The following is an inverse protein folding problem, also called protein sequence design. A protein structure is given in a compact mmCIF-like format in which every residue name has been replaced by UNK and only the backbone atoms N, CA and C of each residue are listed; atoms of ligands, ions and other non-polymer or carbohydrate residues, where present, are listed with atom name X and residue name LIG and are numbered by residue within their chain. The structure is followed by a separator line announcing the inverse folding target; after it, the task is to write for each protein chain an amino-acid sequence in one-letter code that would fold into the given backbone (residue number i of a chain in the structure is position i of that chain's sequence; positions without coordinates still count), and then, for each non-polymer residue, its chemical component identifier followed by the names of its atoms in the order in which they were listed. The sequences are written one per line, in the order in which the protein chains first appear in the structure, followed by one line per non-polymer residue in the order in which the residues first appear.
data_IF_789664305741
#
_entry.id   IF_789664305741
#
_cell.length_a   1.000
_cell.length_b   1.000
_cell.length_c   1.000
_cell.angle_alpha   90.00
_cell.angle_beta   90.00
_cell.angle_gamma   90.00
#
_symmetry.space_group_name_H-M   'P 1'
#
loop_
_entity.id
_entity.type
_entity.pdbx_description
1 polymer ?
#
# COMPACT_ATOMS: atom_id res chain seq x y z
N UNK A 1 -23.30 -5.81 -24.84
CA UNK A 1 -21.90 -5.27 -25.68
C UNK A 1 -21.55 -4.02 -24.79
N UNK A 2 -22.14 -3.59 -23.70
CA UNK A 2 -21.99 -2.17 -23.24
C UNK A 2 -21.59 -3.08 -21.48
N UNK A 3 -22.25 -3.81 -21.10
CA UNK A 3 -21.82 -4.36 -19.80
C UNK A 3 -20.34 -5.63 -19.51
N UNK A 4 -20.31 -6.12 -21.19
CA UNK A 4 -19.54 -6.84 -21.70
C UNK A 4 -18.28 -6.38 -21.64
N UNK A 5 -18.17 -5.11 -21.66
CA UNK A 5 -17.19 -4.17 -22.00
C UNK A 5 -16.79 -3.83 -20.45
N UNK A 6 -17.62 -3.10 -20.07
CA UNK A 6 -17.72 -2.93 -18.20
C UNK A 6 -17.12 -3.95 -17.57
N UNK A 7 -17.34 -5.19 -17.72
CA UNK A 7 -16.86 -6.21 -17.22
C UNK A 7 -15.56 -6.63 -17.24
N UNK A 8 -14.60 -6.34 -18.61
CA UNK A 8 -13.43 -6.29 -19.01
C UNK A 8 -12.45 -5.44 -18.20
N UNK A 9 -13.11 -4.20 -18.09
CA UNK A 9 -12.54 -2.86 -17.35
C UNK A 9 -12.39 -3.59 -15.96
N UNK A 10 -13.77 -3.77 -15.63
CA UNK A 10 -13.53 -3.93 -14.25
C UNK A 10 -12.74 -5.08 -13.55
N UNK A 11 -11.94 -6.34 -14.98
CA UNK A 11 -11.44 -7.59 -14.74
C UNK A 11 -9.55 -6.96 -14.62
N UNK A 12 -9.66 -6.00 -15.45
CA UNK A 12 -8.72 -5.24 -15.54
C UNK A 12 -8.03 -4.39 -14.09
N UNK A 13 -8.62 -3.79 -14.02
CA UNK A 13 -8.90 -3.08 -12.62
C UNK A 13 -8.53 -3.71 -11.49
N UNK A 14 -9.21 -5.07 -11.22
CA UNK A 14 -8.95 -5.79 -10.34
C UNK A 14 -7.56 -7.22 -10.35
N UNK A 15 -7.15 -6.76 -11.86
CA UNK A 15 -5.14 -7.57 -12.10
C UNK A 15 -4.53 -5.86 -11.44
N UNK A 16 -5.03 -4.89 -11.85
CA UNK A 16 -3.99 -3.93 -11.35
C UNK A 16 -3.90 -3.06 -10.06
N UNK A 17 -4.79 -3.91 -9.09
CA UNK A 17 -5.06 -3.43 -8.20
C UNK A 17 -4.54 -4.75 -7.31
N UNK A 18 -4.40 -5.51 -7.50
CA UNK A 18 -3.45 -7.04 -7.40
C UNK A 18 -1.82 -6.94 -7.40
N UNK A 19 -0.99 -6.46 -8.86
CA UNK A 19 0.05 -6.32 -8.81
C UNK A 19 0.59 -4.99 -8.98
N UNK A 20 -0.23 -3.63 -9.19
CA UNK A 20 0.43 -2.55 -8.64
C UNK A 20 0.92 -1.62 -7.32
N UNK A 21 1.78 -1.45 -7.27
CA UNK A 21 1.59 -0.41 -5.90
C UNK A 21 2.69 0.49 -5.95
N UNK A 22 2.21 1.66 -6.41
CA UNK A 22 2.23 2.87 -6.94
C UNK A 22 2.42 3.95 -6.22
N UNK A 23 3.24 4.89 -6.00
CA UNK A 23 3.07 6.10 -5.29
C UNK A 23 1.80 6.60 -5.39
N UNK A 24 1.01 6.79 -6.25
CA UNK A 24 0.21 6.88 -6.61
C UNK A 24 -1.08 6.75 -6.27
N UNK A 25 -1.05 5.31 -5.66
CA UNK A 25 -1.73 4.65 -4.79
C UNK A 25 -2.21 4.91 -3.35
N UNK A 26 -0.31 5.42 -2.91
CA UNK A 26 -0.71 5.85 -1.63
C UNK A 26 -1.65 6.92 -1.37
N UNK A 27 -2.29 6.47 0.19
CA UNK A 27 -3.53 7.17 0.95
C UNK A 27 -3.28 7.59 2.42
N UNK A 28 -3.64 8.67 2.45
CA UNK A 28 -3.61 9.13 4.30
C UNK A 28 -5.23 9.32 4.56
N UNK A 29 -5.38 8.54 5.25
CA UNK A 29 -6.93 8.99 6.35
C UNK A 29 -6.36 9.08 7.63
N UNK A 30 -7.35 9.47 8.09
CA UNK A 30 -7.21 10.08 9.91
C UNK A 30 -8.56 9.35 10.16
N UNK A 31 -8.40 8.31 11.63
CA UNK A 31 -9.30 8.21 12.32
C UNK A 31 -9.18 8.14 13.80
N UNK A 32 -10.71 8.19 14.69
CA UNK A 32 -10.61 8.39 15.79
C UNK A 32 -10.50 6.40 16.40
N UNK A 33 -9.38 6.45 17.01
CA UNK A 33 -9.33 4.95 17.79
C UNK A 33 -9.65 5.43 19.46
N UNK A 34 -10.40 5.07 19.45
CA UNK A 34 -11.45 5.07 21.09
C UNK A 34 -11.74 3.65 21.32
N UNK A 35 -11.64 2.98 20.82
CA UNK A 35 -11.93 0.87 21.06
C UNK A 35 -10.92 0.50 20.95
N UNK A 36 -10.64 -1.29 20.72
CA UNK A 36 -9.57 -2.19 20.61
C UNK A 36 -9.76 -1.76 19.12
N UNK A 37 -11.10 -2.04 18.21
CA UNK A 37 -10.68 -2.41 16.77
C UNK A 37 -11.00 -1.00 16.45
N UNK A 38 -10.84 -1.03 14.73
CA UNK A 38 -11.07 0.61 14.28
C UNK A 38 -10.89 0.07 12.58
N UNK A 39 -11.91 0.59 12.13
CA UNK A 39 -12.44 -0.08 10.74
C UNK A 39 -11.25 0.96 9.73
N UNK A 40 -10.83 -0.20 8.92
CA UNK A 40 -9.91 0.93 7.61
C UNK A 40 -11.03 1.42 6.58
N UNK A 41 -10.51 2.06 6.01
CA UNK A 41 -11.19 2.87 4.32
C UNK A 41 -11.51 1.62 3.74
N UNK A 42 -13.16 1.96 2.66
CA UNK A 42 -12.98 0.99 2.07
C UNK A 42 -12.31 0.86 0.36
N UNK A 43 -11.37 1.43 0.31
CA UNK A 43 -10.29 1.37 -0.35
C UNK A 43 -9.29 0.66 0.17
N UNK A 44 -8.79 0.24 1.22
CA UNK A 44 -7.80 -0.13 2.00
C UNK A 44 -7.36 -1.36 1.56
N UNK A 45 -6.16 -1.78 1.18
CA UNK A 45 -5.56 -2.53 0.45
C UNK A 45 -4.37 -2.78 1.70
N UNK A 46 -3.24 -2.28 1.85
CA UNK A 46 -2.04 -2.57 2.25
C UNK A 46 -1.68 -1.51 3.43
N UNK A 47 -1.37 -1.86 4.59
CA UNK A 47 -0.89 -0.66 5.54
C UNK A 47 0.83 -0.71 5.03
N UNK A 48 1.12 1.06 5.01
CA UNK A 48 2.64 1.70 5.28
C UNK A 48 2.64 2.30 6.23
N UNK A 49 2.20 2.87 6.81
CA UNK A 49 2.65 3.11 8.61
C UNK A 49 1.29 3.56 8.90
N UNK A 50 1.15 3.60 10.43
CA UNK A 50 -0.33 3.53 11.41
C UNK A 50 0.90 4.51 12.53
N UNK A 51 0.60 5.78 12.61
CA UNK A 51 0.69 6.26 13.82
C UNK A 51 -0.36 7.47 14.67
N UNK A 52 -0.02 7.31 16.12
CA UNK A 52 -0.95 8.63 16.38
C UNK A 52 -0.46 9.30 16.28
N UNK A 53 -1.18 10.62 16.26
CA UNK A 53 -1.50 11.99 16.07
C UNK A 53 -1.50 13.25 17.20
N UNK A 54 -2.41 12.49 18.05
CA UNK A 54 -3.38 13.45 19.23
C UNK A 54 -1.98 14.41 19.86
N UNK A 55 -0.99 13.52 20.38
CA UNK A 55 -0.58 13.96 21.33
C UNK A 55 1.28 14.36 21.29
N UNK A 56 1.87 13.30 20.79
CA UNK A 56 3.30 12.96 19.59
C UNK A 56 3.18 12.09 18.65
N UNK A 57 3.43 12.40 17.61
CA UNK A 57 3.87 11.49 16.59
C UNK A 57 4.42 10.18 16.91
N UNK A 58 3.68 9.32 17.30
CA UNK A 58 4.17 8.02 17.34
C UNK A 58 3.95 6.71 16.44
N UNK A 59 4.62 6.49 15.86
CA UNK A 59 4.21 4.80 14.97
C UNK A 59 4.30 4.11 15.72
N UNK A 60 2.87 3.40 15.71
CA UNK A 60 2.65 2.12 15.84
C UNK A 60 3.37 1.11 15.09
N UNK A 61 3.89 -0.09 15.81
CA UNK A 61 4.08 -1.44 15.28
C UNK A 61 3.23 -2.69 15.03
N UNK A 62 3.46 -3.03 13.36
CA UNK A 62 2.37 -4.31 13.34
C UNK A 62 3.06 -5.37 13.60
N UNK A 63 2.58 -6.52 14.01
CA UNK A 63 2.62 -7.61 14.83
C UNK A 63 1.57 -8.60 14.53
N UNK A 64 1.92 -10.02 14.44
CA UNK A 64 0.72 -10.80 14.37
C UNK A 64 -0.80 -10.52 15.44
N UNK A 65 -1.63 -11.34 14.97
CA UNK A 65 -2.75 -11.45 16.02
C UNK A 65 -1.91 -12.09 17.53
N UNK A 66 -1.56 -13.24 17.13
CA UNK A 66 -0.69 -14.22 18.37
C UNK A 66 0.06 -12.92 19.32
N UNK A 67 0.59 -12.47 18.75
CA UNK A 67 1.68 -11.43 19.26
C UNK A 67 0.39 -10.89 20.45
N UNK A 68 -0.27 -10.18 19.90
CA UNK A 68 -0.99 -9.38 20.49
C UNK A 68 -1.79 -9.49 21.68
N UNK A 69 -2.06 -10.65 21.36
CA UNK A 69 -2.89 -11.56 22.73
C UNK A 69 -1.98 -12.48 23.94
N UNK A 70 -0.78 -12.30 23.42
CA UNK A 70 0.54 -12.63 24.07
C UNK A 70 0.89 -11.44 25.08
N UNK A 71 0.97 -10.55 24.42
CA UNK A 71 0.88 -8.99 24.96
C UNK A 71 0.27 -8.42 25.77
N UNK A 72 -1.87 -8.87 25.60
CA UNK A 72 -2.62 -8.18 26.19
C UNK A 72 -2.34 -9.37 27.61
N UNK A 73 -2.28 -10.64 27.24
CA UNK A 73 -2.44 -11.73 28.68
C UNK A 73 -1.03 -11.08 29.53
N UNK A 74 0.19 -10.74 29.30
CA UNK A 74 1.22 -11.17 29.92
C UNK A 74 0.87 -9.25 30.94
N UNK A 75 0.24 -8.35 30.19
CA UNK A 75 -0.43 -7.04 30.76
C UNK A 75 -1.49 -7.52 31.29
N UNK A 76 -2.11 -8.25 31.33
CA UNK A 76 -3.60 -8.35 32.36
C UNK A 76 -4.46 -7.38 31.14
N UNK A 77 -4.59 -7.24 30.23
CA UNK A 77 -5.44 -6.88 29.46
C UNK A 77 -5.69 -4.82 29.88
N UNK A 78 -4.57 -4.78 30.72
CA UNK A 78 -4.87 -3.43 30.74
C UNK A 78 -4.71 -2.12 29.54
N UNK A 79 -6.10 -0.89 29.59
CA UNK A 79 -6.06 -0.05 28.98
C UNK A 79 -5.22 0.89 29.10
N UNK A 80 -4.69 1.49 27.62
CA UNK A 80 -3.62 2.35 27.75
C UNK A 80 -3.52 3.01 25.99
N UNK A 81 -2.28 4.15 25.61
CA UNK A 81 -2.20 4.26 24.91
C UNK A 81 -1.13 3.17 23.86
N UNK A 82 -2.09 3.14 22.68
CA UNK A 82 -1.86 1.98 21.61
C UNK A 82 -0.63 2.01 21.33
N UNK A 83 0.23 1.02 21.23
CA UNK A 83 1.62 0.73 21.20
C UNK A 83 1.79 -0.01 19.42
N UNK A 84 0.93 -1.60 19.31
CA UNK A 84 0.91 -2.30 18.41
C UNK A 84 -0.02 -2.25 17.89
N UNK A 85 -0.39 -2.85 16.82
CA UNK A 85 -1.63 -3.30 15.87
C UNK A 85 -1.11 -4.26 15.06
N UNK A 86 -2.45 -5.09 14.74
CA UNK A 86 -2.59 -6.03 13.85
C UNK A 86 -3.74 -5.87 13.08
N UNK A 87 -3.79 -5.98 11.48
CA UNK A 87 -4.84 -6.32 10.41
C UNK A 87 -5.71 -7.69 10.80
N UNK A 88 -6.82 -7.58 10.97
CA UNK A 88 -7.79 -8.33 10.85
C UNK A 88 -9.03 -8.49 9.90
N UNK A 89 -9.05 -8.62 8.86
CA UNK A 89 -10.35 -8.38 8.03
C UNK A 89 -10.23 -7.11 7.32
N UNK A 90 -11.69 -6.06 7.73
CA UNK A 90 -11.54 -4.92 7.25
C UNK A 90 -11.43 -4.01 8.49
N UNK A 91 -10.64 -4.34 9.33
CA UNK A 91 -10.73 -3.63 10.95
C UNK A 91 -9.03 -3.75 11.05
N UNK A 92 -8.73 -2.68 12.18
CA UNK A 92 -7.35 -2.68 12.65
C UNK A 92 -7.25 -2.95 14.06
N UNK A 93 -6.96 -3.99 14.72
CA UNK A 93 -6.71 -4.32 16.31
C UNK A 93 -5.84 -3.82 16.90
N UNK A 94 -6.22 -2.62 17.79
CA UNK A 94 -4.88 -2.58 18.44
C UNK A 94 -4.72 -2.79 19.78
N UNK A 95 -3.32 -2.71 20.31
CA UNK A 95 -2.63 -3.61 21.49
C UNK A 95 -1.94 -2.22 21.96
N UNK A 96 -1.90 -1.43 23.56
CA UNK A 96 -3.45 -2.31 24.42
C UNK A 96 -4.69 -1.37 23.86
N UNK A 97 -5.74 -1.82 24.07
CA UNK A 97 -7.11 -1.31 24.33
C UNK A 97 -6.96 0.45 24.52
N UNK A 98 -7.58 1.56 23.83
CA UNK A 98 -6.97 2.53 23.93
C UNK A 98 -7.59 2.90 25.56
N UNK A 99 -7.27 3.51 26.47
CA UNK A 99 -7.68 4.24 27.33
C UNK A 99 -8.61 5.62 26.99
N UNK A 100 -8.44 5.95 26.42
CA UNK A 100 -8.83 7.43 25.76
C UNK A 100 -9.18 6.96 24.11
N UNK A 101 -9.82 8.58 23.80
CA UNK A 101 -9.53 8.97 22.51
C UNK A 101 -8.73 9.45 21.77
N UNK A 102 -7.82 8.17 21.05
CA UNK A 102 -6.35 8.36 20.36
C UNK A 102 -6.95 9.21 18.98
N UNK A 103 -6.24 10.04 18.30
CA UNK A 103 -6.14 10.54 16.89
C UNK A 103 -4.98 9.65 16.05
N UNK A 104 -5.38 8.83 15.18
CA UNK A 104 -4.55 8.29 14.30
C UNK A 104 -4.60 8.65 13.36
N UNK A 105 -3.36 8.37 12.12
CA UNK A 105 -2.98 8.43 10.90
C UNK A 105 -2.73 7.39 10.37
N UNK A 106 -3.57 6.76 9.11
CA UNK A 106 -3.22 5.82 8.49
C UNK A 106 -3.14 6.36 7.12
N UNK A 107 -1.39 5.79 6.72
CA UNK A 107 -0.70 5.63 5.50
C UNK A 107 -1.46 4.38 4.71
N UNK A 108 -1.49 4.15 3.56
CA UNK A 108 -1.72 3.36 3.30
C UNK A 108 -1.92 2.56 1.36
N UNK A 109 -1.68 1.89 1.11
CA UNK A 109 -1.80 1.63 -0.12
C UNK A 109 -3.52 1.73 -0.46
N UNK A 110 -4.65 2.52 -1.12
CA UNK A 110 -5.86 2.16 -1.88
C UNK A 110 -5.76 1.94 -3.00
N UNK A 111 -6.69 1.03 -3.08
CA UNK A 111 -7.19 0.94 -4.24
C UNK A 111 -7.43 1.48 -5.70
N UNK A 112 -7.29 1.41 -6.68
CA UNK A 112 -7.25 2.58 -7.93
C UNK A 112 -8.55 2.61 -8.09
N UNK A 113 -8.94 4.40 -7.97
CA UNK A 113 -10.08 4.67 -8.05
C UNK A 113 -11.36 4.09 -9.59
N UNK A 114 -12.20 3.03 -9.16
CA UNK A 114 -12.39 2.21 -10.42
C UNK A 114 -13.17 3.39 -11.82
N UNK A 115 -13.08 2.54 -12.58
CA UNK A 115 -13.64 3.83 -13.68
C UNK A 115 -15.48 3.22 -13.74
N UNK A 116 -16.07 4.31 -13.79
CA UNK A 116 -17.50 4.35 -14.23
C UNK A 116 -18.55 5.66 -14.92
N UNK A 117 -19.36 5.24 -15.37
CA UNK A 117 -20.03 6.44 -16.21
C UNK A 117 -19.76 7.55 -15.19
N UNK A 118 -19.39 7.65 -13.84
CA UNK A 118 -19.43 8.74 -12.56
C UNK A 118 -17.99 9.36 -12.32
N UNK A 119 -17.19 8.22 -12.81
CA UNK A 119 -15.64 8.43 -12.75
C UNK A 119 -15.01 8.26 -13.62
N UNK A 120 -15.19 8.70 -14.90
CA UNK A 120 -13.98 8.59 -15.97
C UNK A 120 -12.95 8.43 -16.34
N UNK A 121 -12.23 9.05 -15.24
CA UNK A 121 -10.50 8.99 -15.45
C UNK A 121 -10.31 8.58 -13.96
N UNK A 122 -8.79 7.66 -14.21
CA UNK A 122 -8.24 7.53 -12.73
C UNK A 122 -6.53 7.97 -13.05
N UNK A 123 -5.80 7.78 -12.21
CA UNK A 123 -4.35 8.40 -12.24
C UNK A 123 -3.73 7.31 -13.40
N UNK A 124 -4.49 5.82 -13.59
CA UNK A 124 -3.75 4.82 -14.77
C UNK A 124 -4.52 5.46 -15.76
N UNK A 125 -5.67 5.51 -16.21
CA UNK A 125 -6.05 6.00 -17.12
C UNK A 125 -5.54 7.17 -18.18
N UNK A 126 -5.12 8.41 -17.58
CA UNK A 126 -4.38 9.39 -17.24
C UNK A 126 -3.31 9.27 -17.92
N UNK A 127 -2.25 8.48 -17.59
CA UNK A 127 -0.86 8.31 -17.88
C UNK A 127 -0.67 7.34 -18.47
N UNK A 128 -1.12 5.91 -18.63
CA UNK A 128 -1.02 5.05 -18.86
C UNK A 128 -2.07 4.26 -19.72
N UNK A 129 -3.06 5.10 -19.98
CA UNK A 129 -4.38 4.20 -21.06
C UNK A 129 -3.95 3.05 -21.90
N UNK A 130 -2.65 2.46 -22.10
CA UNK A 130 -2.54 1.40 -23.34
C UNK A 130 -2.63 0.52 -22.20
N UNK A 131 -2.93 0.70 -20.84
CA UNK A 131 -3.19 -0.63 -19.69
C UNK A 131 -4.41 -0.98 -19.54
N UNK A 132 -5.06 -0.26 -19.95
CA UNK A 132 -6.84 -0.70 -19.88
C UNK A 132 -6.69 -0.83 -21.59
N UNK A 133 -6.79 -0.47 -22.55
CA UNK A 133 -6.75 -1.11 -23.55
C UNK A 133 -6.59 -2.43 -23.99
N UNK A 134 -4.67 -3.07 -23.74
CA UNK A 134 -4.42 -4.47 -23.83
C UNK A 134 -5.09 -5.33 -23.16
N UNK A 135 -5.50 -4.61 -21.35
CA UNK A 135 -6.23 -5.28 -20.53
C UNK A 135 -7.67 -6.01 -20.64
N UNK A 136 -7.91 -4.83 -21.21
CA UNK A 136 -9.82 -4.99 -21.98
C UNK A 136 -9.58 -6.53 -22.86
N UNK A 137 -8.87 -6.07 -23.94
CA UNK A 137 -8.23 -6.63 -24.56
C UNK A 137 -8.15 -8.15 -24.76
N UNK A 138 -7.45 -8.42 -23.97
CA UNK A 138 -7.10 -9.69 -23.23
C UNK A 138 -8.04 -10.13 -22.60
N UNK A 139 -9.14 -9.44 -22.03
CA UNK A 139 -9.95 -10.20 -21.11
C UNK A 139 -11.19 -10.39 -22.82
N UNK A 140 -11.29 -9.40 -23.57
CA UNK A 140 -12.03 -10.14 -24.22
C UNK A 140 -11.78 -10.60 -25.47
N UNK A 141 -11.00 -10.99 -25.76
CA UNK A 141 -10.26 -12.43 -26.48
C UNK A 141 -10.32 -13.36 -25.97
N UNK A 142 -10.20 -13.73 -24.43
CA UNK A 142 -10.51 -15.35 -24.17
C UNK A 142 -12.14 -15.31 -23.97
N UNK A 143 -12.46 -14.28 -23.39
CA UNK A 143 -14.37 -14.61 -23.37
C UNK A 143 -14.71 -14.45 -24.85
N UNK A 144 -13.99 -14.30 -25.65
CA UNK A 144 -14.44 -14.55 -27.56
C UNK A 144 -13.80 -15.66 -27.79
N UNK A 145 -13.04 -16.44 -27.56
CA UNK A 145 -11.91 -17.65 -27.76
C UNK A 145 -11.15 -17.55 -28.73
N UNK A 146 -10.53 -16.27 -29.15
CA UNK A 146 -9.79 -16.18 -29.67
C UNK A 146 -8.06 -16.05 -29.58
N UNK A 147 -7.81 -17.54 -29.20
CA UNK A 147 -6.74 -18.28 -29.05
C UNK A 147 -5.64 -17.87 -29.43
N UNK A 148 -5.57 -17.23 -30.44
CA UNK A 148 -4.60 -16.72 -31.60
C UNK A 148 -3.94 -15.27 -31.18
N UNK A 149 -5.15 -14.71 -30.45
CA UNK A 149 -4.91 -12.90 -30.37
C UNK A 149 -4.55 -13.10 -29.22
N UNK A 150 -4.58 -13.95 -27.96
CA UNK A 150 -4.80 -13.77 -26.16
C UNK A 150 -2.91 -13.61 -26.36
N UNK A 151 -1.74 -14.40 -26.59
CA UNK A 151 -0.47 -14.02 -26.33
C UNK A 151 0.29 -12.76 -27.24
N UNK A 152 -0.29 -11.95 -27.92
CA UNK A 152 -0.53 -10.92 -28.61
C UNK A 152 -0.40 -9.62 -26.98
N UNK A 153 -1.99 -9.68 -26.81
CA UNK A 153 -2.80 -8.56 -25.92
C UNK A 153 -1.75 -9.01 -24.44
N UNK A 154 -1.89 -10.07 -23.90
CA UNK A 154 -0.99 -10.06 -22.84
C UNK A 154 0.48 -9.63 -23.06
N UNK A 155 1.38 -9.73 -23.74
CA UNK A 155 2.18 -9.36 -23.82
C UNK A 155 2.56 -8.22 -24.16
N UNK A 156 1.50 -7.05 -24.92
CA UNK A 156 1.45 -5.31 -24.67
C UNK A 156 1.19 -5.19 -23.18
N UNK A 157 0.19 -6.04 -22.69
CA UNK A 157 0.19 -5.63 -21.21
C UNK A 157 0.88 -6.03 -20.24
N UNK A 158 1.99 -7.24 -20.65
CA UNK A 158 2.79 -7.05 -19.65
C UNK A 158 4.15 -5.80 -19.50
N UNK A 159 4.39 -5.05 -20.41
CA UNK A 159 5.16 -4.27 -21.26
C UNK A 159 4.51 -3.37 -20.50
N UNK A 160 3.22 -2.67 -20.92
CA UNK A 160 2.54 -1.46 -20.38
C UNK A 160 2.94 -1.40 -19.10
N UNK A 161 2.67 -2.77 -18.10
CA UNK A 161 2.90 -2.88 -16.71
C UNK A 161 4.09 -2.77 -16.15
N UNK A 162 5.17 -3.21 -17.19
CA UNK A 162 6.57 -3.23 -16.52
C UNK A 162 6.98 -1.41 -16.96
N UNK A 163 6.59 -1.22 -17.72
CA UNK A 163 6.92 0.59 -17.85
C UNK A 163 6.12 1.57 -16.88
N UNK A 164 4.77 1.07 -15.96
CA UNK A 164 4.89 1.70 -15.17
C UNK A 164 5.75 1.47 -14.21
N UNK A 165 6.35 0.32 -13.80
CA UNK A 165 7.11 -0.21 -12.75
C UNK A 165 8.22 0.71 -12.32
N UNK A 166 8.81 0.42 -13.86
CA UNK A 166 10.31 1.64 -14.22
C UNK A 166 10.20 2.61 -13.49
N UNK A 167 8.89 3.54 -13.99
CA UNK A 167 8.89 5.01 -13.75
C UNK A 167 8.48 5.33 -12.38
N UNK A 168 8.15 4.21 -11.54
CA UNK A 168 8.08 4.52 -10.20
C UNK A 168 9.10 4.35 -9.75
N UNK A 169 9.80 3.42 -9.58
CA UNK A 169 11.01 2.98 -9.37
C UNK A 169 12.03 4.25 -9.84
N UNK A 170 11.77 4.84 -11.07
CA UNK A 170 13.09 5.98 -11.30
C UNK A 170 12.41 7.26 -10.51
N UNK A 171 11.25 7.52 -9.73
CA UNK A 171 10.38 8.23 -9.40
C UNK A 171 10.49 8.28 -7.76
N UNK A 172 11.09 7.16 -7.33
CA UNK A 172 11.40 6.50 -5.76
C UNK A 172 13.48 6.78 -5.49
N UNK A 173 13.56 6.74 -6.51
CA UNK A 173 14.89 6.94 -6.50
C UNK A 173 15.58 8.25 -6.72
N UNK A 174 15.14 9.21 -6.43
CA UNK A 174 15.77 10.12 -7.25
C UNK A 174 17.32 10.34 -6.91
N UNK A 175 17.79 10.84 -8.05
CA UNK A 175 19.60 10.89 -8.01
C UNK A 175 20.28 10.79 -7.34
N UNK A 176 19.96 12.09 -5.89
CA UNK A 176 20.58 12.07 -4.94
C UNK A 176 20.65 11.67 -3.82
N UNK A 177 20.03 10.79 -3.76
CA UNK A 177 19.51 9.80 -2.01
C UNK A 177 20.64 8.70 -2.11
N UNK A 178 21.04 7.88 -3.13
CA UNK A 178 21.90 6.73 -3.02
C UNK A 178 22.98 7.13 -2.81
N UNK A 179 23.51 8.58 -3.02
CA UNK A 179 25.11 9.16 -2.90
C UNK A 179 25.58 9.41 -1.16
N UNK A 180 24.56 10.12 -0.39
CA UNK A 180 24.71 10.48 0.51
C UNK A 180 24.81 9.17 1.98
N UNK A 181 23.95 8.34 1.45
CA UNK A 181 24.35 7.05 2.15
C UNK A 181 25.80 6.43 2.58
N UNK A 182 26.18 6.06 1.29
CA UNK A 182 27.84 5.97 1.42
C UNK A 182 28.78 6.34 2.19
N UNK A 183 28.60 8.06 2.10
CA UNK A 183 29.63 8.63 2.81
C UNK A 183 29.57 9.10 4.26
N UNK A 184 28.59 8.63 4.76
CA UNK A 184 28.27 8.84 6.60
C UNK A 184 28.71 7.70 7.08
N UNK A 185 28.52 6.77 6.58
CA UNK A 185 29.07 5.17 6.69
C UNK A 185 30.53 4.93 7.14
N UNK A 186 31.62 5.33 5.78
CA UNK A 186 32.94 5.42 5.83
C UNK A 186 33.44 5.95 6.86
N UNK A 187 32.72 7.22 7.74
CA UNK A 187 33.06 8.45 8.51
C UNK A 187 33.03 7.82 9.78
N UNK A 188 32.18 7.32 10.32
CA UNK A 188 31.88 6.81 11.22
C UNK A 188 32.68 5.46 11.69
N UNK A 189 33.19 4.75 10.92
CA UNK A 189 34.19 3.91 10.94
C UNK A 189 35.72 4.04 11.46
N UNK A 190 35.86 5.46 10.83
CA UNK A 190 37.22 6.18 11.01
C UNK A 190 37.53 6.24 12.31
N UNK A 191 36.18 7.09 13.18
CA UNK A 191 36.17 8.06 14.53
C UNK A 191 36.49 6.93 15.91
N UNK A 192 36.03 5.47 15.71
CA UNK A 192 36.31 4.48 16.84
C UNK A 192 37.41 3.83 17.43
N UNK A 193 38.29 3.90 16.50
CA UNK A 193 39.97 3.42 16.37
C UNK A 193 40.64 4.44 17.34
N UNK A 194 40.33 5.44 17.64
CA UNK A 194 42.03 6.59 18.11
C UNK A 194 41.51 6.58 19.64
N UNK A 195 40.23 5.91 20.43
CA UNK A 195 40.38 6.35 22.05
C UNK A 195 40.85 4.70 22.68
N UNK A 196 41.38 4.10 22.38
CA UNK A 196 41.75 2.47 22.60
C UNK A 196 43.40 2.50 23.61
N UNK A 197 43.92 4.04 22.73
CA UNK A 197 45.64 3.47 23.43
C UNK A 197 45.85 4.46 23.83
N UNK A 198 45.61 5.00 25.07
CA UNK A 198 46.88 6.03 25.82
C UNK A 198 45.91 5.43 27.35
#
# INVERSE_FOLDING_TARGET
LTSDIDMFIDNTEGELNRRLRTKDMIKRATATADSQYLSVPSDWMEAINVEITSNNFRPLFQQSIESLDIYRQANNNVAGEPVYFAIVDDSIELAPTPDTSYTLQLTYYGSIDALSDSNTTNFVSTGHPDVYLYGALKHASIFLMEDERIPLFTNQFEKALEEIRLEQEKAAFGKGSLMQRRKTYGKAGKRMYYWANN
#
